data_IF_065635055742
#
_entry.id   IF_065635055742
#
_cell.length_a   1.000
_cell.length_b   1.000
_cell.length_c   1.000
_cell.angle_alpha   90.00
_cell.angle_beta   90.00
_cell.angle_gamma   90.00
#
_symmetry.space_group_name_H-M   'P 1'
#
loop_
_entity.id
_entity.type
_entity.pdbx_description
1 polymer ?
#
# COMPACT_ATOMS: atom_id res chain seq x y z
N UNK A 1 1.90 -12.64 -0.63
CA UNK A 1 2.65 -11.90 0.43
C UNK A 1 1.45 -10.41 0.64
N UNK A 2 0.65 -9.97 0.16
CA UNK A 2 -0.56 -8.91 0.35
C UNK A 2 -1.69 -9.37 1.66
N UNK A 3 -2.01 -10.91 0.83
CA UNK A 3 -2.53 -11.27 1.71
C UNK A 3 -2.60 -11.76 2.85
N UNK A 4 -0.87 -12.19 2.95
CA UNK A 4 -0.40 -12.78 4.21
C UNK A 4 -0.05 -11.80 5.15
N UNK A 5 0.42 -10.70 5.06
CA UNK A 5 0.25 -9.48 6.05
C UNK A 5 -0.89 -9.16 6.25
N UNK A 6 -2.23 -8.98 5.64
CA UNK A 6 -3.47 -9.36 6.24
C UNK A 6 -3.80 -10.09 7.12
N UNK A 7 -3.65 -11.43 6.32
CA UNK A 7 -4.31 -12.57 7.21
C UNK A 7 -3.45 -12.88 8.74
N UNK A 8 -2.12 -12.77 8.12
CA UNK A 8 -1.80 -12.60 9.67
C UNK A 8 -1.49 -11.53 10.03
N UNK A 9 -2.44 -10.98 9.95
CA UNK A 9 -2.13 -9.21 10.89
C UNK A 9 -1.46 -9.14 11.47
N UNK A 10 -0.40 -8.46 10.30
CA UNK A 10 1.24 -8.49 10.71
C UNK A 10 1.12 -6.98 10.70
N UNK A 11 1.84 -5.94 11.75
CA UNK A 11 1.63 -5.12 12.20
C UNK A 11 3.03 -4.43 12.03
N UNK A 12 3.73 -5.13 11.36
CA UNK A 12 5.37 -4.84 10.98
C UNK A 12 5.06 -3.51 9.82
N UNK A 13 5.11 -2.22 10.27
CA UNK A 13 5.48 -0.70 9.80
C UNK A 13 6.37 -1.16 8.58
N UNK A 14 7.68 -1.67 8.74
CA UNK A 14 8.61 -1.72 7.71
C UNK A 14 8.33 -2.77 6.53
N UNK A 15 7.73 -3.97 6.96
CA UNK A 15 7.43 -4.90 5.90
C UNK A 15 6.04 -4.16 5.20
N UNK A 16 5.40 -3.84 5.89
CA UNK A 16 4.22 -2.76 4.96
C UNK A 16 4.54 -2.40 4.04
N UNK A 17 5.22 -1.01 4.32
CA UNK A 17 5.96 0.23 3.78
C UNK A 17 6.90 -0.36 2.96
N UNK A 18 8.15 -1.61 2.73
CA UNK A 18 8.31 -1.80 2.00
C UNK A 18 7.53 -2.63 0.72
N UNK A 19 6.23 -3.08 0.92
CA UNK A 19 5.49 -4.15 -0.11
C UNK A 19 4.52 -2.85 -0.83
N UNK A 20 4.28 -1.83 0.34
CA UNK A 20 3.61 -0.45 -0.71
C UNK A 20 4.51 -0.14 -1.34
N UNK A 21 5.99 -0.18 -1.72
CA UNK A 21 6.62 0.36 -2.56
C UNK A 21 6.69 -0.27 -3.48
N UNK A 22 7.13 -1.54 -3.31
CA UNK A 22 7.06 -2.72 -4.31
C UNK A 22 5.51 -2.88 -5.54
N UNK A 23 4.76 -2.15 -4.63
CA UNK A 23 3.59 -2.49 -5.31
C UNK A 23 3.42 -0.84 -6.37
N UNK A 24 3.45 0.11 -5.96
CA UNK A 24 3.61 1.67 -6.45
C UNK A 24 4.63 1.15 -7.52
N UNK A 25 5.71 0.76 -8.09
CA UNK A 25 6.14 0.37 -9.21
C UNK A 25 5.51 -0.32 -10.15
N UNK A 26 4.39 -0.51 -9.76
CA UNK A 26 3.52 -1.89 -10.83
C UNK A 26 1.99 -1.38 -10.87
N UNK A 27 1.91 0.17 -10.09
CA UNK A 27 0.38 0.50 -10.37
C UNK A 27 0.21 0.75 -11.59
N UNK A 28 0.42 0.88 -12.82
CA UNK A 28 0.10 0.64 -14.09
C UNK A 28 -0.29 -0.13 -14.18
N UNK A 29 -0.49 -1.54 -13.75
CA UNK A 29 -1.40 -2.55 -13.80
C UNK A 29 -2.42 -2.59 -12.69
N UNK A 30 -4.01 -3.12 -12.99
CA UNK A 30 -5.36 -2.44 -12.18
C UNK A 30 -5.02 -3.75 -11.14
N UNK A 31 -4.80 -4.83 -11.60
CA UNK A 31 -4.86 -6.09 -9.94
C UNK A 31 -3.03 -5.34 -9.54
N UNK A 32 -2.25 -5.23 -9.71
CA UNK A 32 -1.18 -4.00 -8.78
C UNK A 32 -2.24 -2.81 -8.08
N UNK A 33 -2.66 -2.26 -8.67
CA UNK A 33 -2.89 -0.80 -8.01
C UNK A 33 -4.81 -1.58 -7.42
N UNK A 34 -5.25 -2.49 -7.28
CA UNK A 34 -6.32 -3.40 -6.41
C UNK A 34 -5.47 -3.83 -5.54
N UNK A 35 -4.10 -4.61 -5.38
CA UNK A 35 -3.64 -4.97 -4.18
C UNK A 35 -3.01 -3.87 -3.40
N UNK A 36 -2.71 -2.69 -4.23
CA UNK A 36 -2.14 -1.25 -3.36
C UNK A 36 -3.08 -1.03 -2.67
N UNK A 37 -4.31 -0.60 -3.31
CA UNK A 37 -5.55 -0.11 -2.39
C UNK A 37 -5.84 -0.99 -1.76
N UNK A 38 -5.75 -2.08 -1.32
CA UNK A 38 -5.83 -2.97 -0.12
C UNK A 38 -5.43 -3.09 0.88
N UNK A 39 -3.96 -3.00 0.43
CA UNK A 39 -2.92 -2.62 1.54
C UNK A 39 -2.92 -1.39 2.35
N UNK A 40 -3.03 -0.37 1.54
CA UNK A 40 -3.22 0.93 1.96
C UNK A 40 -4.22 1.04 3.17
N UNK A 41 -6.03 0.28 3.00
CA UNK A 41 -6.93 0.31 3.70
C UNK A 41 -6.30 -0.88 4.78
N UNK A 42 -5.51 -1.69 4.97
CA UNK A 42 -5.21 -2.03 5.94
C UNK A 42 -4.48 -1.35 6.96
N UNK A 43 -2.95 -0.62 6.15
CA UNK A 43 -2.45 0.37 6.79
C UNK A 43 -2.37 1.52 7.44
N UNK A 44 -4.36 1.90 6.91
CA UNK A 44 -4.87 2.73 7.40
C UNK A 44 -5.21 3.26 8.85
N UNK A 45 -5.47 1.64 9.33
CA UNK A 45 -6.05 1.44 10.81
C UNK A 45 -5.01 1.37 11.26
N UNK A 46 -3.46 1.29 11.11
CA UNK A 46 -2.04 0.92 11.76
C UNK A 46 -1.40 2.26 11.87
N UNK A 47 -1.52 2.96 10.75
CA UNK A 47 -0.77 4.29 10.88
C UNK A 47 -1.65 5.25 9.36
N UNK A 48 -2.25 6.05 9.85
CA UNK A 48 -3.18 6.66 8.90
C UNK A 48 -2.33 7.94 8.40
N UNK A 49 -1.42 7.90 8.67
CA UNK A 49 -0.52 9.49 8.49
C UNK A 49 0.49 8.69 7.63
N UNK A 50 1.24 7.60 7.43
CA UNK A 50 2.31 7.45 7.31
C UNK A 50 1.22 6.89 5.34
N UNK A 51 0.07 6.45 5.86
CA UNK A 51 -0.81 5.95 4.84
C UNK A 51 -1.29 6.70 3.58
N UNK A 52 -1.41 8.09 4.48
CA UNK A 52 -2.01 8.95 3.46
C UNK A 52 -0.75 10.02 2.48
N UNK A 53 0.08 9.84 3.06
CA UNK A 53 2.20 9.87 2.37
C UNK A 53 1.66 9.22 1.07
N UNK A 54 1.04 7.47 1.03
CA UNK A 54 1.31 6.47 -0.06
C UNK A 54 0.10 7.13 -1.32
N UNK A 55 -1.00 7.38 -0.64
CA UNK A 55 -2.08 7.54 -1.47
C UNK A 55 -1.69 9.29 -2.08
N UNK A 56 -0.83 9.77 -1.38
CA UNK A 56 -0.56 11.15 -2.16
C UNK A 56 0.84 11.02 -3.27
N UNK A 57 1.63 10.43 -3.01
CA UNK A 57 2.55 9.69 -3.87
C UNK A 57 1.83 9.57 -5.18
N UNK A 58 1.01 8.18 -5.14
CA UNK A 58 0.82 7.74 -5.63
C UNK A 58 -0.25 8.80 -7.01
N UNK A 59 -0.93 9.48 -6.62
CA UNK A 59 -1.75 10.96 -6.69
C UNK A 59 -0.58 11.98 -7.86
N UNK A 60 0.29 12.05 -7.21
CA UNK A 60 1.47 12.54 -8.09
C UNK A 60 2.29 11.86 -8.85
N UNK A 61 2.52 10.34 -8.88
CA UNK A 61 2.81 9.62 -10.32
C UNK A 61 2.16 9.50 -11.33
N UNK A 62 0.61 9.41 -10.90
CA UNK A 62 -0.11 8.77 -11.89
C UNK A 62 -1.13 9.19 -12.11
N UNK A 63 -2.15 9.81 -11.41
CA UNK A 63 -3.22 10.80 -11.78
C UNK A 63 -2.92 12.56 -12.58
N UNK A 64 -1.60 12.76 -12.95
CA UNK A 64 -0.91 13.95 -13.35
C UNK A 64 -1.92 13.61 -14.89
#
# INVERSE_FOLDING_TARGET
MVNEIIEKQNQDENHIQRTLDYLLDFCFDEKMLTLYRRLCRYYWDINPHATANYIDYYREMYDS
#
